data_IF_409930718924
#
_entry.id   IF_409930718924
#
_cell.length_a   1.000
_cell.length_b   1.000
_cell.length_c   1.000
_cell.angle_alpha   90.00
_cell.angle_beta   90.00
_cell.angle_gamma   90.00
#
_symmetry.space_group_name_H-M   'P 1'
#
loop_
_entity.id
_entity.type
_entity.pdbx_description
1 polymer ?
#
# COMPACT_ATOMS: atom_id res chain seq x y z
N UNK A 1 27.27 21.02 -44.55
CA UNK A 1 27.15 20.68 -42.67
C UNK A 1 26.38 20.17 -41.97
N UNK A 2 25.69 19.20 -41.93
CA UNK A 2 24.42 18.96 -41.16
C UNK A 2 24.81 18.37 -40.45
N UNK A 3 24.31 18.86 -39.40
CA UNK A 3 24.41 18.61 -37.52
C UNK A 3 23.50 17.10 -37.18
N UNK A 4 23.69 15.82 -37.11
CA UNK A 4 22.65 15.32 -36.92
C UNK A 4 22.79 15.31 -34.91
N UNK A 5 21.40 15.81 -34.62
CA UNK A 5 21.06 15.45 -33.34
C UNK A 5 20.98 14.71 -33.10
N UNK A 6 21.43 13.85 -32.09
CA UNK A 6 21.39 12.33 -31.21
C UNK A 6 20.55 12.72 -30.11
N UNK A 7 19.26 12.29 -30.36
CA UNK A 7 18.43 11.92 -29.19
C UNK A 7 18.65 11.06 -28.73
N UNK A 8 19.24 11.65 -27.39
CA UNK A 8 19.08 10.33 -26.26
C UNK A 8 18.02 9.95 -25.48
N UNK A 9 17.36 8.80 -25.82
CA UNK A 9 16.22 7.91 -25.30
C UNK A 9 16.41 7.69 -23.98
N UNK A 10 16.61 8.82 -22.84
CA UNK A 10 16.08 8.42 -21.44
C UNK A 10 14.91 7.22 -20.82
N UNK A 11 15.58 5.82 -21.25
CA UNK A 11 14.31 4.74 -20.56
C UNK A 11 14.93 4.55 -19.01
N UNK A 12 13.68 5.48 -18.36
CA UNK A 12 13.22 4.85 -17.17
C UNK A 12 12.71 3.87 -16.81
N UNK A 13 13.58 2.79 -16.71
CA UNK A 13 13.18 1.22 -16.07
C UNK A 13 12.29 1.74 -14.89
N UNK A 14 10.82 1.59 -15.15
CA UNK A 14 9.83 1.36 -13.63
C UNK A 14 10.90 0.54 -12.52
N UNK A 15 11.10 0.48 -11.71
CA UNK A 15 11.83 -0.51 -10.55
C UNK A 15 10.46 -0.98 -9.72
N UNK A 16 9.57 -2.11 -10.15
CA UNK A 16 8.88 -2.76 -9.61
C UNK A 16 9.25 -2.69 -8.60
N UNK A 17 8.94 -2.68 -7.33
CA UNK A 17 8.94 -3.02 -5.75
C UNK A 17 8.83 -4.28 -5.68
N UNK A 18 9.97 -5.11 -5.54
CA UNK A 18 9.06 -6.74 -5.38
C UNK A 18 8.81 -6.81 -4.17
N UNK A 19 7.69 -7.45 -3.76
CA UNK A 19 6.90 -8.10 -2.66
C UNK A 19 7.65 -8.58 -1.81
N UNK A 20 7.97 -7.85 -0.40
CA UNK A 20 8.86 -7.78 0.65
C UNK A 20 8.07 -8.77 1.57
N UNK A 21 8.93 -9.92 2.49
CA UNK A 21 7.97 -10.58 3.97
C UNK A 21 8.62 -9.81 4.75
N UNK A 22 6.95 -8.90 5.68
CA UNK A 22 7.86 -8.02 6.63
C UNK A 22 7.61 -8.93 8.28
N UNK A 23 8.38 -9.40 8.80
CA UNK A 23 8.01 -10.21 10.39
C UNK A 23 7.82 -9.69 11.53
N UNK A 24 7.12 -10.14 12.16
CA UNK A 24 6.12 -9.79 13.51
C UNK A 24 6.26 -11.20 14.52
N UNK A 25 7.16 -10.69 15.19
CA UNK A 25 7.12 -12.00 16.53
C UNK A 25 5.82 -11.61 17.59
N UNK A 26 5.62 -12.45 18.07
CA UNK A 26 4.61 -12.84 18.79
C UNK A 26 5.36 -12.81 20.32
N UNK A 27 5.89 -11.98 20.93
CA UNK A 27 6.41 -11.99 21.96
C UNK A 27 5.78 -11.97 23.54
N UNK A 28 5.83 -12.85 24.44
CA UNK A 28 4.61 -12.72 25.65
C UNK A 28 3.22 -12.54 24.79
N UNK A 29 3.04 -11.44 25.87
CA UNK A 29 1.56 -10.39 25.19
C UNK A 29 1.74 -9.37 24.46
N UNK A 30 2.73 -9.58 23.57
CA UNK A 30 2.45 -8.25 22.37
C UNK A 30 3.22 -8.64 21.16
N UNK A 31 3.25 -7.89 20.31
CA UNK A 31 3.76 -8.16 19.09
C UNK A 31 4.53 -7.25 18.75
N UNK A 32 5.91 -8.05 18.12
CA UNK A 32 7.27 -7.00 17.50
C UNK A 32 7.74 -7.47 16.41
N UNK A 33 7.60 -6.17 15.87
CA UNK A 33 7.48 -4.61 16.13
C UNK A 33 5.99 -4.45 16.06
N UNK A 34 5.32 -3.89 17.14
CA UNK A 34 4.34 -3.57 17.64
C UNK A 34 3.51 -2.59 15.86
N UNK A 35 4.42 -1.96 15.13
CA UNK A 35 3.62 -1.16 14.06
C UNK A 35 4.78 -1.10 12.96
N UNK A 36 4.19 -1.95 11.84
CA UNK A 36 4.88 -2.11 10.65
C UNK A 36 4.35 -0.93 9.44
N UNK A 37 5.61 -0.81 8.48
CA UNK A 37 5.06 -0.16 7.07
C UNK A 37 5.35 -1.41 5.86
N UNK A 38 3.88 -1.48 5.56
CA UNK A 38 4.31 -1.91 4.10
C UNK A 38 3.45 -1.60 2.71
N UNK A 39 3.73 -2.29 1.20
CA UNK A 39 3.37 -1.62 0.19
C UNK A 39 2.56 -2.66 -0.26
N UNK A 40 1.22 -2.40 -0.79
CA UNK A 40 0.41 -3.63 -1.57
C UNK A 40 1.58 -4.64 -2.06
N UNK A 41 0.92 -5.53 -2.04
CA UNK A 41 1.51 -7.15 -2.36
C UNK A 41 2.41 -7.50 -1.47
N UNK A 42 2.77 -6.93 -0.44
CA UNK A 42 3.80 -7.15 0.74
C UNK A 42 3.47 -8.58 1.66
N UNK A 43 4.29 -9.08 2.14
CA UNK A 43 3.45 -9.94 3.12
C UNK A 43 3.29 -10.08 4.53
N UNK A 44 2.71 -9.28 5.21
CA UNK A 44 3.09 -9.87 6.98
C UNK A 44 3.04 -11.43 7.44
N UNK A 45 4.19 -11.16 7.92
CA UNK A 45 4.28 -12.73 8.26
C UNK A 45 4.64 -12.74 10.14
N UNK A 46 3.50 -13.02 10.84
CA UNK A 46 3.54 -13.27 12.13
C UNK A 46 4.16 -15.34 12.54
N UNK A 47 5.15 -14.86 13.54
CA UNK A 47 5.62 -15.65 14.44
C UNK A 47 4.97 -16.05 15.73
N UNK A 48 4.75 -17.53 15.71
CA UNK A 48 4.46 -17.64 17.01
C UNK A 48 6.04 -18.03 18.16
N UNK A 49 5.85 -17.59 19.49
CA UNK A 49 7.22 -17.79 20.04
C UNK A 49 6.76 -18.57 21.50
N UNK A 50 5.37 -18.77 21.50
CA UNK A 50 4.67 -19.64 23.10
C UNK A 50 3.48 -19.50 23.29
N UNK A 51 2.70 -19.88 23.90
CA UNK A 51 1.36 -19.72 24.51
C UNK A 51 0.24 -19.53 23.30
N UNK A 52 -1.26 -19.51 23.81
CA UNK A 52 -2.20 -19.02 22.92
C UNK A 52 -2.03 -18.32 22.53
N UNK A 53 -2.40 -17.50 21.26
CA UNK A 53 -2.64 -16.19 20.56
C UNK A 53 -3.10 -16.36 19.35
N UNK A 54 -3.87 -15.14 18.91
CA UNK A 54 -4.48 -14.90 17.74
C UNK A 54 -4.01 -13.72 17.21
N UNK A 55 -3.97 -13.63 15.46
CA UNK A 55 -3.81 -12.47 15.16
C UNK A 55 -5.24 -11.75 13.84
N UNK A 56 -5.81 -11.15 14.61
CA UNK A 56 -6.99 -10.76 14.32
C UNK A 56 -7.40 -9.35 13.95
N UNK A 57 -7.78 -8.99 12.68
CA UNK A 57 -7.54 -7.66 12.41
C UNK A 57 -9.01 -6.76 12.75
N UNK A 58 -8.88 -5.91 12.86
CA UNK A 58 -9.96 -5.09 13.78
C UNK A 58 -9.57 -3.63 15.19
N UNK A 59 -10.28 -2.89 15.62
CA UNK A 59 -10.01 -2.22 16.52
C UNK A 59 -10.84 -2.07 17.66
N UNK A 60 -10.35 -1.46 18.89
CA UNK A 60 -10.85 -1.90 20.32
C UNK A 60 -11.36 -3.16 20.60
N UNK A 61 -10.84 -4.13 20.17
CA UNK A 61 -11.05 -5.45 20.21
C UNK A 61 -12.17 -6.19 19.88
N UNK A 62 -12.60 -5.28 18.55
CA UNK A 62 -13.59 -5.99 17.83
C UNK A 62 -13.51 -6.18 16.30
N UNK A 63 -13.23 -7.09 16.08
CA UNK A 63 -12.75 -7.94 14.55
C UNK A 63 -13.28 -7.31 12.92
N UNK A 64 -13.44 -6.65 11.99
CA UNK A 64 -13.67 -6.30 11.09
C UNK A 64 -13.71 -7.45 10.15
N UNK A 65 -12.92 -9.03 10.03
CA UNK A 65 -13.10 -9.58 9.24
C UNK A 65 -12.02 -9.95 8.19
N UNK A 66 -10.88 -8.44 7.97
CA UNK A 66 -9.87 -8.53 6.97
C UNK A 66 -9.25 -9.95 7.32
N UNK A 67 -8.90 -10.35 8.17
CA UNK A 67 -7.99 -11.25 8.48
C UNK A 67 -8.17 -12.16 9.85
N UNK A 68 -8.05 -13.03 9.80
CA UNK A 68 -8.11 -13.63 11.61
C UNK A 68 -7.25 -14.93 11.15
N UNK A 69 -6.02 -15.38 12.52
CA UNK A 69 -5.43 -16.43 12.36
C UNK A 69 -4.78 -16.73 13.72
N UNK A 70 -4.84 -18.26 13.90
CA UNK A 70 -4.12 -18.56 15.20
C UNK A 70 -2.45 -18.86 15.37
N UNK A 71 -2.45 -18.36 16.39
CA UNK A 71 -0.94 -18.32 16.66
C UNK A 71 -0.69 -19.49 17.79
N UNK A 72 -0.04 -20.81 17.68
CA UNK A 72 -0.20 -21.56 18.80
C UNK A 72 0.93 -22.97 17.93
N UNK A 73 1.25 -23.75 19.20
CA UNK A 73 1.69 -24.51 19.00
C UNK A 73 1.73 -25.82 17.84
N UNK A 74 0.30 -25.86 16.98
CA UNK A 74 -0.33 -26.21 16.37
C UNK A 74 -0.18 -25.58 14.66
N UNK A 75 -0.48 -23.80 15.16
CA UNK A 75 0.05 -22.83 14.10
C UNK A 75 0.93 -22.08 14.48
N UNK A 76 2.16 -22.62 14.23
CA UNK A 76 3.32 -21.37 14.64
C UNK A 76 3.97 -20.16 13.68
N UNK A 77 2.71 -20.28 12.77
CA UNK A 77 2.87 -18.63 11.85
C UNK A 77 1.41 -18.67 11.53
N UNK A 78 1.39 -16.96 11.23
CA UNK A 78 0.34 -16.86 9.90
C UNK A 78 0.57 -15.96 9.21
N UNK A 79 -0.01 -15.59 7.95
CA UNK A 79 0.55 -15.09 7.05
C UNK A 79 -0.39 -14.09 6.35
N UNK A 80 -0.28 -12.82 5.97
CA UNK A 80 -1.69 -12.35 5.34
C UNK A 80 -0.86 -11.38 4.00
N UNK A 81 -0.86 -11.56 2.90
CA UNK A 81 -0.75 -10.26 1.95
C UNK A 81 -1.79 -9.09 1.85
N UNK A 82 -1.06 -8.02 1.69
CA UNK A 82 -1.43 -6.95 1.72
C UNK A 82 -2.24 -6.71 0.45
N UNK A 83 -3.24 -6.45 0.12
CA UNK A 83 -4.64 -6.43 -0.51
C UNK A 83 -4.74 -5.25 -1.29
N UNK A 84 -5.22 -4.77 -2.43
CA UNK A 84 -5.07 -3.20 -3.39
C UNK A 84 -5.75 -2.65 -2.83
N UNK A 85 -6.69 -3.20 -1.98
CA UNK A 85 -7.67 -2.08 -1.27
C UNK A 85 -7.21 -1.55 0.00
N UNK A 86 -6.41 -2.03 0.29
CA UNK A 86 -5.88 -1.79 1.49
C UNK A 86 -4.67 -0.31 1.43
N UNK A 87 -4.65 0.24 0.17
CA UNK A 87 -3.50 1.23 -0.10
C UNK A 87 -3.72 2.64 0.59
N UNK A 88 -3.36 2.97 1.25
CA UNK A 88 -2.99 4.14 2.04
C UNK A 88 -4.00 4.00 3.55
N UNK A 89 -4.45 2.48 3.89
CA UNK A 89 -4.51 2.50 5.42
C UNK A 89 -3.83 2.32 5.93
N UNK A 90 -4.27 2.59 7.79
CA UNK A 90 -3.65 2.09 8.76
C UNK A 90 -4.82 0.93 9.25
N UNK A 91 -4.00 -0.28 9.58
CA UNK A 91 -5.38 -1.48 9.74
C UNK A 91 -4.34 -1.74 11.47
N UNK A 92 -5.37 -2.26 11.76
CA UNK A 92 -5.22 -2.50 13.68
C UNK A 92 -5.84 -3.74 13.66
N UNK A 93 -4.91 -4.18 14.17
CA UNK A 93 -4.81 -5.79 14.23
C UNK A 93 -4.86 -5.81 16.06
N UNK A 94 -5.26 -7.46 16.78
CA UNK A 94 -5.27 -7.81 17.99
C UNK A 94 -4.89 -9.02 18.24
N UNK A 95 -4.96 -9.49 19.67
CA UNK A 95 -5.11 -10.71 19.88
C UNK A 95 -6.37 -10.93 20.86
N UNK A 96 -7.44 -12.01 20.61
CA UNK A 96 -8.38 -11.63 20.51
C UNK A 96 -8.43 -11.88 22.28
N UNK A 97 -7.64 -13.05 22.49
CA UNK A 97 -7.54 -13.53 24.68
C UNK A 97 -7.32 -12.39 25.13
N UNK A 98 -5.82 -11.71 24.70
CA UNK A 98 -5.15 -10.20 25.09
C UNK A 98 -5.54 -9.30 24.95
N UNK A 99 -6.30 -8.99 24.19
CA UNK A 99 -6.79 -8.17 24.00
C UNK A 99 -6.84 -6.49 24.73
N UNK A 100 -7.57 -6.66 25.78
CA UNK A 100 -7.57 -6.23 27.31
C UNK A 100 -6.33 -5.86 28.04
N UNK A 101 -5.15 -6.60 27.53
CA UNK A 101 -3.85 -6.36 28.65
C UNK A 101 -2.84 -5.69 26.97
N UNK A 102 -3.49 -5.04 26.10
CA UNK A 102 -3.34 -3.85 24.95
C UNK A 102 -2.07 -5.00 24.19
N UNK A 103 -2.54 -5.89 23.93
CA UNK A 103 -1.70 -7.11 22.63
C UNK A 103 -2.36 -6.54 21.43
N UNK A 104 -2.14 -5.61 21.07
CA UNK A 104 -2.10 -4.58 19.78
C UNK A 104 -1.26 -4.34 18.56
N UNK A 105 -1.04 -3.82 17.55
CA UNK A 105 -0.51 -3.64 16.21
C UNK A 105 -1.09 -3.60 15.73
N UNK A 106 -0.63 -2.31 14.39
CA UNK A 106 -0.84 -1.67 13.24
C UNK A 106 0.15 -2.01 11.87
N UNK A 107 -0.66 -1.72 10.50
CA UNK A 107 0.21 -2.06 9.75
C UNK A 107 -0.26 -0.57 8.97
N UNK A 108 0.74 -0.06 8.65
CA UNK A 108 0.72 1.40 7.79
C UNK A 108 0.55 0.99 6.64
N UNK A 109 0.09 0.98 5.60
CA UNK A 109 -0.13 0.58 4.18
C UNK A 109 0.39 1.67 3.18
N UNK A 110 1.60 1.85 2.68
CA UNK A 110 1.65 3.06 1.10
C UNK A 110 0.34 2.65 0.98
N UNK A 111 0.13 4.66 0.52
CA UNK A 111 -0.01 4.77 -0.64
C UNK A 111 0.00 3.79 -1.75
N UNK A 112 -1.04 3.32 -2.64
CA UNK A 112 -0.73 3.19 -3.91
C UNK A 112 -0.35 4.27 -5.08
N UNK A 113 0.86 4.11 -5.95
CA UNK A 113 1.17 5.03 -6.99
C UNK A 113 0.60 4.80 -8.11
N UNK A 114 -1.03 4.26 -7.56
CA UNK A 114 -1.73 4.30 -9.47
C UNK A 114 -1.64 5.46 -10.28
N UNK A 115 -1.28 4.72 -11.50
CA UNK A 115 -1.23 5.87 -12.71
C UNK A 115 -2.46 6.68 -12.97
N UNK A 116 -2.36 7.71 -12.56
CA UNK A 116 -3.52 8.80 -12.77
C UNK A 116 -3.67 9.46 -11.02
N UNK A 117 -3.43 9.22 -10.25
CA UNK A 117 -2.89 9.46 -8.22
C UNK A 117 -2.08 10.00 -8.46
N UNK A 118 -2.32 11.21 -8.90
CA UNK A 118 -1.70 12.41 -8.77
C UNK A 118 -1.31 13.88 -7.54
N UNK A 119 -2.59 13.21 -6.06
CA UNK A 119 -1.67 13.77 -4.88
C UNK A 119 -1.32 12.30 -3.72
N UNK A 120 -1.18 11.80 -4.57
CA UNK A 120 -0.66 10.56 -3.65
C UNK A 120 -1.20 9.71 -2.82
N UNK A 121 -2.18 9.71 -2.75
CA UNK A 121 -3.33 9.45 -1.80
C UNK A 121 -3.70 8.20 -1.56
N UNK A 122 -3.45 7.32 -2.73
CA UNK A 122 -3.80 5.98 -2.87
C UNK A 122 -5.02 5.35 -3.63
N UNK A 123 -5.58 6.52 -4.18
CA UNK A 123 -6.96 6.85 -4.51
C UNK A 123 -7.05 7.41 -5.87
N UNK A 124 -7.54 7.16 -6.92
CA UNK A 124 -7.94 8.02 -8.38
C UNK A 124 -9.14 8.54 -8.62
N UNK A 125 -9.44 9.84 -8.09
CA UNK A 125 -10.63 10.04 -7.95
C UNK A 125 -10.86 11.65 -8.87
N UNK A 126 -11.97 12.29 -8.08
CA UNK A 126 -12.43 13.61 -8.38
C UNK A 126 -11.06 14.60 -7.75
N UNK A 127 -10.24 14.63 -6.96
CA UNK A 127 -9.16 15.37 -6.71
C UNK A 127 -7.93 15.27 -7.92
N UNK A 128 -7.41 14.11 -8.26
CA UNK A 128 -6.44 13.81 -9.11
C UNK A 128 -7.10 14.59 -10.51
N UNK A 129 -8.03 14.34 -10.95
CA UNK A 129 -9.31 14.91 -12.18
C UNK A 129 -8.75 16.70 -11.98
N UNK A 130 -9.12 16.77 -10.79
CA UNK A 130 -9.14 18.63 -10.42
C UNK A 130 -7.77 18.96 -10.62
N UNK A 131 -6.60 18.32 -10.05
CA UNK A 131 -5.50 18.66 -10.30
C UNK A 131 -4.94 18.55 -12.14
N UNK A 132 -5.50 17.30 -12.64
CA UNK A 132 -4.77 17.32 -13.81
C UNK A 132 -5.79 18.59 -15.10
N UNK A 133 -6.93 18.95 -14.28
CA UNK A 133 -7.65 20.19 -15.27
C UNK A 133 -6.85 21.25 -15.04
N UNK A 134 -6.65 21.75 -13.58
CA UNK A 134 -5.38 22.94 -13.48
C UNK A 134 -4.01 22.88 -14.26
N UNK A 135 -3.64 21.87 -14.60
CA UNK A 135 -2.46 22.08 -15.18
C UNK A 135 -2.85 21.64 -17.02
N UNK A 136 -3.78 21.26 -17.44
CA UNK A 136 -4.16 21.19 -18.45
C UNK A 136 -3.45 22.74 -19.49
N UNK A 137 -3.02 21.79 -20.89
CA UNK A 137 -2.77 22.44 -21.75
C UNK A 137 -0.84 22.71 -21.56
N UNK A 138 -0.19 22.80 -20.05
CA UNK A 138 0.84 23.14 -19.88
C UNK A 138 1.69 21.55 -20.00
N UNK A 139 3.50 21.53 -19.42
CA UNK A 139 4.19 20.78 -19.72
C UNK A 139 4.11 20.10 -17.98
N UNK A 140 3.51 20.27 -17.29
CA UNK A 140 3.30 19.91 -15.81
C UNK A 140 3.96 18.49 -15.92
N UNK A 141 4.96 18.42 -15.49
CA UNK A 141 5.85 16.42 -15.17
C UNK A 141 4.65 15.39 -14.36
N UNK A 142 3.94 16.49 -13.29
CA UNK A 142 2.94 15.48 -12.35
C UNK A 142 1.94 15.33 -13.47
N UNK A 143 1.45 15.86 -13.91
CA UNK A 143 -0.11 15.65 -14.36
C UNK A 143 0.14 15.28 -16.11
N UNK A 144 0.98 15.76 -16.86
CA UNK A 144 1.64 15.05 -18.09
C UNK A 144 1.99 13.15 -17.28
N UNK A 145 0.91 12.56 -17.46
CA UNK A 145 0.82 11.02 -17.35
C UNK A 145 1.47 10.24 -18.38
N UNK A 146 1.57 10.46 -19.38
CA UNK A 146 2.10 9.53 -20.70
C UNK A 146 3.17 9.84 -20.74
N UNK A 147 4.05 11.38 -20.74
CA UNK A 147 5.40 11.90 -20.94
C UNK A 147 5.44 12.27 -22.47
N UNK A 148 4.08 12.43 -23.01
CA UNK A 148 4.23 13.24 -24.05
C UNK A 148 4.21 15.06 -24.36
N UNK A 149 4.89 15.62 -23.20
CA UNK A 149 5.07 16.90 -23.24
C UNK A 149 3.98 17.50 -23.15
N UNK A 150 3.00 17.59 -23.12
CA UNK A 150 1.52 18.12 -22.73
C UNK A 150 0.39 17.67 -22.13
N UNK A 151 0.24 18.05 -20.62
CA UNK A 151 -1.26 17.75 -20.03
C UNK A 151 -2.20 17.55 -20.84
N UNK A 152 -3.28 16.52 -21.58
CA UNK A 152 -4.31 16.76 -22.62
C UNK A 152 -5.63 15.14 -21.93
N UNK A 153 -5.94 15.19 -22.93
CA UNK A 153 -7.12 14.43 -23.24
C UNK A 153 -6.53 13.07 -22.87
N UNK A 154 -5.06 12.56 -22.92
CA UNK A 154 -4.81 11.19 -23.43
C UNK A 154 -4.05 11.13 -21.45
N UNK A 155 -3.94 11.89 -21.00
CA UNK A 155 -3.28 11.68 -19.17
C UNK A 155 -4.83 11.68 -18.68
N UNK A 156 -5.87 12.53 -19.38
CA UNK A 156 -7.02 12.32 -18.74
C UNK A 156 -7.75 10.69 -18.46
N UNK A 157 -7.37 10.29 -20.14
CA UNK A 157 -7.79 8.77 -20.34
C UNK A 157 -6.87 7.90 -18.99
N UNK A 158 -6.19 8.28 -18.37
CA UNK A 158 -5.08 7.17 -17.75
C UNK A 158 -6.00 7.35 -16.49
N UNK A 159 -6.41 8.81 -15.97
CA UNK A 159 -7.20 8.76 -14.29
C UNK A 159 -8.49 7.78 -14.65
N UNK A 160 -9.47 7.95 -15.66
CA UNK A 160 -10.75 7.66 -16.06
C UNK A 160 -10.51 5.95 -16.24
N UNK A 161 -9.29 5.27 -16.94
CA UNK A 161 -9.01 4.36 -16.88
C UNK A 161 -8.65 3.39 -15.40
N UNK A 162 -8.19 4.53 -14.41
CA UNK A 162 -7.60 3.58 -13.10
C UNK A 162 -8.54 4.03 -11.79
N UNK A 163 -10.06 4.91 -12.24
CA UNK A 163 -10.80 5.53 -11.46
C UNK A 163 -11.17 4.38 -9.72
N UNK A 164 -10.88 4.79 -8.98
CA UNK A 164 -11.07 4.53 -7.51
C UNK A 164 -11.59 5.28 -6.66
N UNK A 165 -12.86 5.75 -6.67
CA UNK A 165 -13.61 6.23 -5.98
C UNK A 165 -13.72 5.94 -4.20
#
# INVERSE_FOLDING_TARGET
MQRRIATLSLVFAASSAQAAVIHVQQAGATFSPAVVNAAVGDTIHWMWTGGGHTVTSGTNCTPDGLFDGDLSSAATSFSWVVPASAAGESIGYFCIPHCFYFMTGTINVAASAAPGDLNGDGHVNGIDMTQLLGAWGSADAVCDINDDGVVNALDMSVILANWLP
#
